data_IF_680583332618
#
_entry.id   IF_680583332618
#
_cell.length_a   1.000
_cell.length_b   1.000
_cell.length_c   1.000
_cell.angle_alpha   90.00
_cell.angle_beta   90.00
_cell.angle_gamma   90.00
#
_symmetry.space_group_name_H-M   'P 1'
#
loop_
_entity.id
_entity.type
_entity.pdbx_description
1 polymer ?
#
# COMPACT_ATOMS: atom_id res chain seq x y z
N UNK A 1 34.05 26.48 53.82
CA UNK A 1 33.48 25.34 53.73
C UNK A 1 32.81 24.68 52.65
N UNK A 2 33.08 23.77 51.95
CA UNK A 2 32.51 22.91 51.13
C UNK A 2 32.47 23.23 49.97
N UNK A 3 34.10 22.36 49.23
CA UNK A 3 34.27 22.40 48.03
C UNK A 3 33.81 21.00 47.81
N UNK A 4 33.44 21.12 46.64
CA UNK A 4 33.74 19.18 45.67
C UNK A 4 33.63 20.23 44.16
N UNK A 5 34.96 19.14 43.31
CA UNK A 5 34.45 19.31 41.83
C UNK A 5 34.81 17.88 41.25
N UNK A 6 33.81 17.67 40.61
CA UNK A 6 34.40 16.50 39.14
C UNK A 6 33.80 16.67 37.99
N UNK A 7 34.48 17.43 36.98
CA UNK A 7 34.64 16.60 35.92
C UNK A 7 33.50 15.41 34.88
N UNK A 8 33.86 16.31 33.24
CA UNK A 8 33.71 15.34 32.24
C UNK A 8 33.02 14.98 31.73
N UNK A 9 33.09 15.18 30.42
CA UNK A 9 32.30 14.80 29.26
C UNK A 9 31.74 15.43 27.87
N UNK A 10 32.54 16.18 27.45
CA UNK A 10 32.31 16.21 26.17
C UNK A 10 31.72 15.37 25.20
N UNK A 11 30.65 15.35 24.66
CA UNK A 11 30.70 14.76 23.15
C UNK A 11 28.82 15.23 22.71
N UNK A 12 28.55 15.25 21.10
CA UNK A 12 27.63 14.52 20.24
C UNK A 12 26.73 15.53 19.87
N UNK A 13 26.84 16.01 18.97
CA UNK A 13 25.30 16.64 18.32
C UNK A 13 23.82 15.79 18.59
N UNK A 14 22.98 16.49 18.41
CA UNK A 14 22.40 16.13 16.87
C UNK A 14 21.34 17.69 16.70
N UNK A 15 21.14 17.62 15.83
CA UNK A 15 20.09 18.48 15.17
C UNK A 15 18.48 17.53 15.15
N UNK A 16 17.74 18.64 15.96
CA UNK A 16 16.18 17.74 15.43
C UNK A 16 15.61 16.48 15.43
N UNK A 17 14.47 16.84 15.98
CA UNK A 17 13.44 16.00 15.84
C UNK A 17 12.30 16.88 16.20
N UNK A 18 11.73 17.64 15.22
CA UNK A 18 10.06 17.91 14.98
C UNK A 18 9.51 16.86 15.17
N UNK A 19 8.60 16.91 16.56
CA UNK A 19 7.67 15.80 16.53
C UNK A 19 6.72 16.02 15.77
N UNK A 20 6.58 15.49 14.12
CA UNK A 20 5.56 15.07 13.50
C UNK A 20 4.60 14.35 14.37
N UNK A 21 3.26 14.97 14.93
CA UNK A 21 1.89 14.02 15.25
C UNK A 21 1.72 13.33 14.16
N UNK A 22 2.54 12.00 14.86
CA UNK A 22 2.06 10.51 14.16
C UNK A 22 0.32 10.60 14.42
N UNK A 23 -1.00 11.64 13.36
CA UNK A 23 -1.90 11.40 12.95
C UNK A 23 -2.19 9.59 12.40
N UNK A 24 -1.86 8.42 13.30
CA UNK A 24 -2.44 7.28 12.88
C UNK A 24 -3.74 7.60 11.84
N UNK A 25 -3.13 7.65 10.81
CA UNK A 25 -4.88 7.71 10.20
C UNK A 25 -4.56 6.28 9.84
N UNK A 26 -5.67 5.53 10.64
CA UNK A 26 -6.11 3.99 10.02
C UNK A 26 -6.44 3.91 8.71
N UNK A 27 -5.59 4.05 7.68
CA UNK A 27 -5.99 3.77 6.65
C UNK A 27 -6.15 2.25 6.09
N UNK A 28 -7.21 2.47 5.45
CA UNK A 28 -8.11 1.15 4.83
C UNK A 28 -7.42 0.26 4.68
N UNK A 29 -5.79 0.25 3.97
CA UNK A 29 -5.02 -0.59 3.31
C UNK A 29 -3.58 -0.23 4.44
N UNK A 30 -2.42 -1.20 4.23
CA UNK A 30 -1.49 -1.42 4.63
C UNK A 30 -0.22 -0.75 3.64
N UNK A 31 -0.66 -0.93 2.45
CA UNK A 31 0.17 -0.18 1.16
C UNK A 31 0.47 1.23 0.73
N UNK A 32 1.42 1.54 0.47
CA UNK A 32 1.75 2.87 -0.22
C UNK A 32 1.31 3.75 -1.51
N UNK A 33 0.45 2.85 -1.44
CA UNK A 33 0.39 2.96 -3.65
C UNK A 33 -1.33 3.86 -3.53
N UNK A 34 -1.52 4.34 -4.53
CA UNK A 34 -2.86 5.65 -4.19
C UNK A 34 -3.44 5.07 -5.39
N UNK A 35 -4.98 5.09 -5.31
CA UNK A 35 -6.04 4.81 -6.19
C UNK A 35 -6.59 6.00 -6.96
N UNK A 36 -6.64 5.55 -8.85
CA UNK A 36 -6.86 6.40 -9.51
C UNK A 36 -8.44 6.22 -8.89
N UNK A 37 -9.09 7.83 -9.82
CA UNK A 37 -10.65 7.98 -8.96
C UNK A 37 -11.50 6.97 -9.69
N UNK A 38 -10.79 6.50 -11.02
CA UNK A 38 -11.83 5.96 -11.71
C UNK A 38 -11.86 4.11 -11.55
N UNK A 39 -11.12 3.48 -10.70
CA UNK A 39 -10.72 2.64 -9.93
C UNK A 39 -12.29 2.65 -9.03
N UNK A 40 -11.87 3.23 -8.45
CA UNK A 40 -13.33 3.59 -7.35
C UNK A 40 -14.83 3.70 -7.95
N UNK A 41 -14.87 4.50 -9.43
CA UNK A 41 -15.79 5.03 -10.23
C UNK A 41 -16.31 3.55 -11.03
N UNK A 42 -15.43 2.37 -10.99
CA UNK A 42 -15.74 1.27 -11.61
C UNK A 42 -16.06 0.19 -10.79
N UNK A 43 -16.04 0.00 -9.72
CA UNK A 43 -16.38 -0.23 -8.20
C UNK A 43 -17.72 -0.32 -7.92
N UNK A 44 -18.05 1.19 -8.44
CA UNK A 44 -19.61 1.65 -8.74
C UNK A 44 -20.47 0.80 -9.55
N UNK A 45 -19.73 0.86 -10.80
CA UNK A 45 -20.60 0.26 -12.24
C UNK A 45 -20.10 -1.12 -12.46
N UNK A 46 -19.25 -1.71 -11.52
CA UNK A 46 -18.88 -2.96 -12.02
C UNK A 46 -19.11 -3.90 -10.72
N UNK A 47 -19.96 -4.24 -9.59
CA UNK A 47 -19.16 -4.25 -8.53
C UNK A 47 -19.17 -5.90 -8.12
N UNK A 48 -19.35 -6.92 -9.74
CA UNK A 48 -19.14 -8.24 -9.27
C UNK A 48 -17.37 -8.43 -9.66
N UNK A 49 -16.77 -8.00 -10.17
CA UNK A 49 -15.41 -8.12 -10.63
C UNK A 49 -14.55 -6.64 -10.54
N UNK A 50 -15.23 -5.57 -10.18
CA UNK A 50 -14.43 -4.27 -9.51
C UNK A 50 -14.44 -4.16 -7.71
N UNK A 51 -15.80 -4.59 -7.41
CA UNK A 51 -15.58 -4.31 -6.20
C UNK A 51 -15.52 -5.57 -4.77
N UNK A 52 -14.64 -5.92 -4.85
CA UNK A 52 -13.66 -6.71 -3.58
C UNK A 52 -13.17 -6.26 -2.59
N UNK A 53 -13.30 -6.30 -1.56
CA UNK A 53 -13.30 -5.37 -0.27
C UNK A 53 -11.77 -5.39 -0.52
N UNK A 54 -11.10 -3.85 -0.46
CA UNK A 54 -9.55 -3.20 -0.14
C UNK A 54 -8.96 -3.82 0.34
N UNK A 55 -9.61 -4.30 1.75
CA UNK A 55 -8.23 -5.11 2.62
C UNK A 55 -7.86 -5.90 2.14
N UNK A 56 -8.18 -7.07 0.95
CA UNK A 56 -7.59 -7.60 0.10
C UNK A 56 -6.21 -7.26 -0.22
N UNK A 57 -6.03 -6.09 -1.16
CA UNK A 57 -5.55 -5.43 -1.89
C UNK A 57 -4.07 -5.64 -1.20
N UNK A 58 -4.14 -5.59 0.19
CA UNK A 58 -2.23 -5.94 0.27
C UNK A 58 -2.16 -6.85 0.23
N UNK A 59 -3.18 -8.20 0.35
CA UNK A 59 -2.72 -9.73 -0.12
C UNK A 59 -1.93 -9.83 -1.50
N UNK A 60 -2.76 -8.98 -2.29
CA UNK A 60 -2.50 -8.90 -3.77
C UNK A 60 -0.81 -8.72 -4.08
N UNK A 61 -1.01 -6.82 -3.59
CA UNK A 61 0.25 -6.30 -3.77
C UNK A 61 1.45 -7.42 -2.87
N UNK A 62 0.98 -8.03 -2.21
CA UNK A 62 2.48 -8.54 -1.77
C UNK A 62 2.71 -9.65 -2.44
N UNK A 63 2.07 -9.92 -3.75
CA UNK A 63 2.76 -10.88 -4.36
C UNK A 63 3.78 -10.17 -5.61
N UNK A 64 4.73 -11.36 -6.22
CA UNK A 64 5.23 -11.17 -6.66
C UNK A 64 4.94 -10.23 -8.31
N UNK A 65 5.66 -9.00 -8.58
CA UNK A 65 5.35 -8.07 -9.20
C UNK A 65 5.70 -8.62 -10.65
N UNK A 66 4.84 -8.47 -11.65
CA UNK A 66 5.11 -8.69 -13.22
C UNK A 66 5.13 -7.45 -14.02
N UNK A 67 6.44 -7.21 -14.31
CA UNK A 67 7.03 -5.85 -15.31
C UNK A 67 6.37 -6.29 -16.42
N UNK A 68 6.05 -4.51 -17.01
CA UNK A 68 6.00 -4.36 -18.40
C UNK A 68 7.04 -3.83 -18.51
N UNK A 69 6.66 -3.14 -19.51
CA UNK A 69 7.98 -2.88 -20.55
C UNK A 69 8.00 -1.04 -20.30
N UNK A 70 6.52 -0.12 -19.67
CA UNK A 70 6.29 1.09 -19.71
C UNK A 70 6.50 1.15 -17.89
N UNK A 71 7.22 0.41 -17.42
CA UNK A 71 7.24 0.51 -15.78
C UNK A 71 5.87 0.00 -14.74
N UNK A 72 4.58 -0.41 -15.93
CA UNK A 72 3.60 -0.53 -15.11
C UNK A 72 3.91 -2.12 -14.74
N UNK A 73 3.81 -2.28 -13.12
CA UNK A 73 3.70 -3.37 -12.24
C UNK A 73 2.13 -4.20 -12.34
N UNK A 74 1.87 -5.76 -12.52
CA UNK A 74 0.58 -6.29 -12.36
C UNK A 74 1.20 -7.44 -11.42
N UNK A 75 0.09 -7.23 -10.46
CA UNK A 75 0.43 -8.12 -9.17
C UNK A 75 -1.21 -8.81 -9.62
N UNK A 76 -1.04 -10.58 -9.05
CA UNK A 76 -1.81 -11.33 -9.52
C UNK A 76 -2.18 -12.38 -8.17
N UNK A 77 -3.55 -12.47 -7.57
CA UNK A 77 -3.23 -13.44 -6.56
C UNK A 77 -4.57 -14.52 -7.30
N UNK A 78 -4.11 -15.79 -7.17
CA UNK A 78 -5.37 -17.14 -7.59
C UNK A 78 -6.35 -16.60 -6.31
N UNK A 79 -7.82 -16.76 -6.39
CA UNK A 79 -8.83 -16.88 -5.26
C UNK A 79 -10.11 -17.37 -5.97
N UNK A 80 -11.02 -17.13 -4.97
CA UNK A 80 -12.24 -17.26 -5.37
C UNK A 80 -13.27 -16.38 -5.32
N UNK A 81 -14.06 -15.91 -6.14
CA UNK A 81 -15.03 -14.21 -5.49
C UNK A 81 -16.43 -15.19 -6.51
N UNK A 82 -17.36 -14.94 -5.17
CA UNK A 82 -18.93 -15.55 -5.53
C UNK A 82 -18.90 -16.80 -6.61
N UNK A 83 -18.53 -18.02 -5.80
CA UNK A 83 -17.96 -19.40 -5.96
C UNK A 83 -17.35 -19.51 -7.21
N UNK A 84 -16.92 -18.53 -7.56
CA UNK A 84 -16.04 -18.76 -8.90
C UNK A 84 -14.55 -18.61 -8.85
N UNK A 85 -13.73 -19.46 -9.13
CA UNK A 85 -12.08 -19.63 -9.22
C UNK A 85 -11.93 -18.61 -10.17
N UNK A 86 -10.58 -17.54 -10.04
CA UNK A 86 -10.39 -16.72 -10.88
C UNK A 86 -8.76 -16.04 -10.10
N UNK A 87 -8.70 -15.20 -11.05
CA UNK A 87 -7.25 -14.36 -10.40
C UNK A 87 -7.76 -13.12 -10.17
N UNK A 88 -7.19 -12.86 -9.07
CA UNK A 88 -7.66 -10.70 -8.78
C UNK A 88 -6.43 -10.35 -9.09
N UNK A 89 -6.61 -9.36 -9.92
CA UNK A 89 -5.37 -8.57 -10.59
C UNK A 89 -5.88 -7.16 -10.11
N UNK A 90 -4.52 -6.63 -9.98
CA UNK A 90 -3.88 -5.15 -9.24
C UNK A 90 -3.11 -4.44 -9.96
N UNK A 91 -3.16 -3.73 -10.78
CA UNK A 91 -2.37 -2.68 -11.83
C UNK A 91 -1.21 -1.77 -10.86
N UNK A 92 -0.24 -1.25 -11.14
CA UNK A 92 0.36 -0.18 -10.86
C UNK A 92 0.75 0.33 -11.38
N UNK A 93 0.88 1.54 -11.59
CA UNK A 93 1.51 2.39 -12.28
C UNK A 93 3.28 2.65 -12.35
N UNK A 94 4.34 2.95 -12.86
CA UNK A 94 5.71 3.85 -11.84
C UNK A 94 5.66 5.12 -11.12
N UNK A 95 4.55 5.66 -10.99
CA UNK A 95 4.07 6.20 -10.30
C UNK A 95 3.64 5.70 -8.86
N UNK A 96 3.31 5.01 -8.70
CA UNK A 96 2.81 4.04 -7.64
C UNK A 96 1.07 4.21 -7.44
N UNK A 97 0.31 5.09 -8.44
CA UNK A 97 -1.10 4.23 -8.60
C UNK A 97 -1.63 3.58 -9.12
N UNK A 98 -2.44 2.85 -8.45
CA UNK A 98 -3.58 2.01 -8.76
C UNK A 98 -4.53 2.59 -9.63
N UNK A 99 -4.48 1.81 -11.01
CA UNK A 99 -5.41 2.40 -11.97
C UNK A 99 -6.08 1.11 -12.64
N UNK A 100 -5.82 -0.45 -12.27
CA UNK A 100 -6.33 -1.46 -12.52
C UNK A 100 -6.45 -2.10 -11.28
N UNK A 101 -8.11 -2.94 -11.43
CA UNK A 101 -8.28 -3.43 -10.02
C UNK A 101 -9.76 -4.51 -10.59
N UNK A 102 -9.12 -5.81 -10.85
CA UNK A 102 -10.37 -6.58 -11.40
C UNK A 102 -10.10 -8.34 -11.20
N UNK A 103 -11.12 -8.58 -10.92
CA UNK A 103 -11.53 -10.13 -10.35
C UNK A 103 -11.74 -10.39 -11.54
N UNK A 104 -10.39 -11.62 -12.51
CA UNK A 104 -10.70 -12.52 -13.78
C UNK A 104 -11.44 -13.85 -12.86
N UNK A 105 -12.77 -14.05 -13.23
CA UNK A 105 -12.75 -15.64 -13.14
C UNK A 105 -12.44 -16.14 -14.19
N UNK A 106 -12.20 -17.55 -13.83
CA UNK A 106 -10.82 -18.84 -15.08
C UNK A 106 -13.14 -19.96 -15.21
N UNK A 107 -13.17 -19.76 -16.35
CA UNK A 107 -14.28 -20.14 -16.58
C UNK A 107 -14.69 -22.02 -16.77
#
# INVERSE_FOLDING_TARGET
>A
MGSVSVVGGVSGATRGLMRNSLSTERNAFRHNFSYDVRVRMRGVEDPVSHNFPYSFDDGILSTKPIPKKNGYNIFQKQGTMNNKNGVFEIGVTKDGIIDHRFFRPIK
#
